data_IF_446691799422
#
_entry.id   IF_446691799422
#
_cell.length_a   1.000
_cell.length_b   1.000
_cell.length_c   1.000
_cell.angle_alpha   90.00
_cell.angle_beta   90.00
_cell.angle_gamma   90.00
#
_symmetry.space_group_name_H-M   'P 1'
#
loop_
_entity.id
_entity.type
_entity.pdbx_description
1 polymer ?
#
# COMPACT_ATOMS: atom_id res chain seq x y z
N UNK A 1 -25.39 3.94 20.44
CA UNK A 1 -25.48 3.64 19.04
C UNK A 1 -23.55 4.59 18.82
N UNK A 2 -23.70 6.02 19.07
CA UNK A 2 -22.03 6.25 18.99
C UNK A 2 -21.33 5.47 19.75
N UNK A 3 -21.08 4.80 20.72
CA UNK A 3 -19.86 4.67 21.47
C UNK A 3 -19.54 3.22 20.69
N UNK A 4 -20.48 2.33 20.10
CA UNK A 4 -20.25 0.81 19.61
C UNK A 4 -19.22 1.56 17.81
N UNK A 5 -20.16 2.81 17.36
CA UNK A 5 -19.34 3.25 16.44
C UNK A 5 -17.95 3.49 16.56
N UNK A 6 -17.57 4.38 17.57
CA UNK A 6 -16.29 4.62 18.23
C UNK A 6 -15.46 3.48 18.60
N UNK A 7 -15.84 2.82 19.26
CA UNK A 7 -15.34 1.36 19.23
C UNK A 7 -14.88 0.52 18.41
N UNK A 8 -15.74 -0.01 17.48
CA UNK A 8 -15.63 -0.40 16.26
C UNK A 8 -14.60 0.25 14.98
N UNK A 9 -15.01 1.53 15.19
CA UNK A 9 -13.56 2.56 14.38
C UNK A 9 -12.34 2.06 15.06
N UNK A 10 -12.07 2.61 16.71
CA UNK A 10 -10.65 2.41 17.20
C UNK A 10 -10.34 0.65 16.64
N UNK A 11 -11.11 -0.19 16.92
CA UNK A 11 -10.19 -1.58 16.33
C UNK A 11 -9.79 -1.75 15.21
N UNK A 12 -10.71 -1.36 14.01
CA UNK A 12 -10.39 -1.29 12.72
C UNK A 12 -9.24 -0.38 12.22
N UNK A 13 -8.88 0.85 13.28
CA UNK A 13 -7.58 1.74 12.96
C UNK A 13 -6.29 1.15 13.80
N UNK A 14 -6.30 -0.08 15.24
CA UNK A 14 -5.96 -0.77 15.45
C UNK A 14 -4.92 -1.70 14.40
N UNK A 15 -6.34 -2.30 14.13
CA UNK A 15 -6.05 -3.50 12.61
C UNK A 15 -5.31 -3.24 11.41
N UNK A 16 -5.40 -1.94 11.48
CA UNK A 16 -4.61 -1.20 10.05
C UNK A 16 -3.04 -0.38 10.69
N UNK A 17 -3.19 -0.07 11.58
CA UNK A 17 -1.37 0.54 12.44
C UNK A 17 -0.41 -0.37 12.70
N UNK A 18 -0.75 -1.43 13.67
CA UNK A 18 -0.57 -2.48 14.29
C UNK A 18 0.16 -3.45 13.53
N UNK A 19 -0.22 -4.02 12.27
CA UNK A 19 0.16 -4.49 11.18
C UNK A 19 1.30 -3.95 10.13
N UNK A 20 1.07 -2.55 9.84
CA UNK A 20 2.59 -1.74 9.75
C UNK A 20 3.38 -1.50 10.58
N UNK A 21 3.38 -1.59 11.78
CA UNK A 21 4.07 -1.67 13.11
C UNK A 21 5.20 -3.03 13.09
N UNK A 22 4.60 -3.64 12.81
CA UNK A 22 4.83 -5.27 12.82
C UNK A 22 5.89 -5.79 11.34
N UNK A 23 5.56 -5.13 10.20
CA UNK A 23 6.20 -4.76 9.04
C UNK A 23 7.69 -4.09 9.30
N UNK A 24 8.04 -3.25 9.93
CA UNK A 24 8.69 -2.15 10.20
C UNK A 24 10.08 -3.62 11.17
N UNK A 25 9.18 -4.12 12.27
CA UNK A 25 10.24 -4.70 12.77
C UNK A 25 10.57 -6.35 11.48
N UNK A 26 9.73 -6.56 10.77
CA UNK A 26 10.23 -7.37 9.80
C UNK A 26 11.15 -7.23 8.80
N UNK A 27 11.17 -5.38 8.39
CA UNK A 27 12.59 -5.05 7.70
C UNK A 27 13.73 -5.01 8.50
N UNK A 28 13.79 -4.97 9.84
CA UNK A 28 14.87 -4.82 10.26
C UNK A 28 15.26 -6.19 10.47
N UNK A 29 14.76 -7.41 10.73
CA UNK A 29 14.95 -8.58 10.43
C UNK A 29 15.46 -9.02 9.16
N UNK A 30 14.80 -8.66 8.28
CA UNK A 30 15.63 -9.03 6.95
C UNK A 30 16.46 -8.86 6.66
N UNK A 31 17.16 -7.04 6.75
CA UNK A 31 17.56 -6.60 6.89
C UNK A 31 18.91 -6.84 7.49
N UNK A 32 18.95 -7.44 8.68
CA UNK A 32 20.10 -7.56 9.00
C UNK A 32 20.21 -9.17 8.89
N UNK A 33 19.44 -9.82 8.26
CA UNK A 33 19.95 -11.77 8.19
C UNK A 33 20.35 -11.40 6.42
N UNK A 34 19.87 -10.53 5.26
CA UNK A 34 19.67 -10.46 4.26
C UNK A 34 21.13 -10.27 3.66
N UNK A 35 21.27 -10.70 2.69
CA UNK A 35 22.37 -9.32 1.78
C UNK A 35 21.50 -8.48 1.23
N UNK A 36 21.81 -7.24 0.48
CA UNK A 36 21.78 -6.20 -0.26
C UNK A 36 20.78 -6.80 -1.18
N UNK A 37 21.38 -8.08 -2.11
CA UNK A 37 20.98 -8.67 -3.33
C UNK A 37 19.54 -9.85 -2.88
N UNK A 38 19.45 -10.24 -1.77
CA UNK A 38 18.50 -10.85 -1.41
C UNK A 38 17.21 -10.24 -1.07
N UNK A 39 17.54 -9.00 -0.20
CA UNK A 39 16.30 -8.09 0.10
C UNK A 39 15.69 -7.39 -0.91
N UNK A 40 16.71 -7.47 -2.30
CA UNK A 40 16.41 -6.50 -3.62
C UNK A 40 15.73 -7.35 -3.94
N UNK A 41 15.85 -8.97 -4.58
CA UNK A 41 14.92 -9.82 -4.92
C UNK A 41 13.41 -9.91 -4.52
N UNK A 42 13.74 -9.89 -2.70
CA UNK A 42 12.17 -9.97 -1.90
C UNK A 42 11.37 -8.81 -2.21
N UNK A 43 11.88 -7.36 -2.51
CA UNK A 43 11.53 -6.55 -2.42
C UNK A 43 10.53 -6.21 -3.97
N UNK A 44 11.65 -6.54 -5.01
CA UNK A 44 11.01 -6.49 -6.19
C UNK A 44 9.88 -7.62 -6.29
N UNK A 45 9.81 -8.71 -5.86
CA UNK A 45 8.95 -9.28 -6.50
C UNK A 45 7.64 -9.17 -5.39
N UNK A 46 7.71 -8.23 -4.03
CA UNK A 46 6.62 -7.63 -3.63
C UNK A 46 6.02 -6.99 -4.18
N UNK A 47 6.70 -6.05 -5.13
CA UNK A 47 5.79 -4.94 -5.88
C UNK A 47 4.72 -5.84 -7.30
N UNK A 48 5.13 -6.97 -7.36
CA UNK A 48 4.21 -8.11 -8.06
C UNK A 48 2.99 -8.47 -7.56
N UNK A 49 3.30 -8.54 -6.15
CA UNK A 49 2.13 -9.05 -4.82
C UNK A 49 1.11 -8.30 -5.04
N UNK A 50 1.68 -7.03 -4.76
CA UNK A 50 0.70 -5.72 -4.83
C UNK A 50 -0.20 -5.73 -6.12
N UNK A 51 0.07 -5.21 -6.99
CA UNK A 51 -0.21 -5.28 -8.57
C UNK A 51 -0.81 -6.24 -8.31
N UNK A 52 -0.70 -7.54 -8.47
CA UNK A 52 -1.64 -8.57 -8.40
C UNK A 52 -2.73 -8.98 -7.59
N UNK A 53 -2.49 -8.50 -6.56
CA UNK A 53 -3.46 -8.37 -5.51
C UNK A 53 -4.84 -7.49 -5.66
N UNK A 54 -4.21 -6.16 -6.76
CA UNK A 54 -5.14 -5.57 -7.22
C UNK A 54 -5.82 -5.75 -8.35
N UNK A 55 -5.04 -6.62 -9.32
CA UNK A 55 -5.95 -7.20 -10.60
C UNK A 55 -6.56 -8.35 -10.01
N UNK A 56 -6.36 -9.26 -8.81
CA UNK A 56 -7.41 -10.30 -8.77
C UNK A 56 -8.85 -10.00 -7.65
N UNK A 57 -8.32 -8.66 -7.04
CA UNK A 57 -9.52 -8.81 -6.59
C UNK A 57 -10.86 -7.54 -7.40
N UNK A 58 -9.81 -6.98 -8.17
CA UNK A 58 -10.54 -6.18 -9.20
C UNK A 58 -11.74 -5.53 -9.06
N UNK A 59 -11.73 -4.47 -7.72
CA UNK A 59 -12.35 -3.41 -7.23
C UNK A 59 -13.62 -4.61 -6.89
N UNK A 60 -13.69 -5.66 -6.58
CA UNK A 60 -14.90 -6.37 -6.26
C UNK A 60 -15.44 -5.84 -4.70
N UNK A 61 -14.19 -5.84 -3.67
CA UNK A 61 -14.78 -5.49 -2.28
C UNK A 61 -15.79 -3.92 -1.91
N UNK A 62 -15.17 -3.02 -3.49
CA UNK A 62 -16.01 -2.04 -2.88
C UNK A 62 -17.08 -1.75 -3.97
N UNK A 63 -17.17 -2.93 -4.95
CA UNK A 63 -18.81 -2.99 -5.67
C UNK A 63 -19.66 -4.13 -4.25
N UNK A 64 -18.80 -4.34 -3.79
CA UNK A 64 -19.10 -5.82 -2.77
C UNK A 64 -20.48 -4.77 -1.41
N UNK A 65 -19.34 -3.99 -0.80
CA UNK A 65 -19.71 -2.86 -0.02
C UNK A 65 -21.03 -2.02 -0.62
N UNK A 66 -20.51 -1.43 -1.50
CA UNK A 66 -21.92 -0.38 -2.15
C UNK A 66 -23.24 -1.29 -2.40
N UNK A 67 -23.48 -2.81 -3.27
CA UNK A 67 -24.37 -3.22 -3.21
C UNK A 67 -24.82 -3.97 -2.70
N UNK A 68 -24.01 -4.44 -1.13
CA UNK A 68 -24.63 -4.63 0.25
C UNK A 68 -25.55 -3.64 1.15
N UNK A 69 -25.35 -2.44 0.47
CA UNK A 69 -26.19 -1.20 0.99
C UNK A 69 -27.08 -0.60 0.62
N UNK A 70 -27.03 -1.33 -0.95
CA UNK A 70 -28.02 -0.66 -1.67
C UNK A 70 -29.55 -1.27 -2.04
N UNK A 71 -29.60 -2.69 -1.31
CA UNK A 71 -30.61 -3.51 -1.97
C UNK A 71 -31.25 -4.62 -0.50
N UNK A 72 -32.13 -5.48 -1.09
CA UNK A 72 -33.08 -6.36 -0.82
C UNK A 72 -32.15 -7.97 -0.83
N UNK A 73 -31.69 -7.84 -1.77
CA UNK A 73 -30.55 -8.45 -2.62
C UNK A 73 -29.42 -9.13 -1.82
N UNK A 74 -29.00 -9.55 -0.94
CA UNK A 74 -27.51 -9.21 -0.03
C UNK A 74 -26.99 -10.55 -0.37
N UNK A 75 -28.01 -11.27 -0.03
CA UNK A 75 -27.54 -13.16 -0.12
C UNK A 75 -27.15 -13.08 -1.86
N UNK A 76 -27.93 -13.07 -2.82
CA UNK A 76 -27.24 -12.83 -3.69
C UNK A 76 -25.99 -12.08 -4.15
N UNK A 77 -25.44 -10.94 -3.84
CA UNK A 77 -24.27 -10.05 -3.57
C UNK A 77 -23.56 -10.81 -2.98
N UNK A 78 -23.41 -11.57 -2.10
CA UNK A 78 -22.49 -12.05 -1.22
C UNK A 78 -22.20 -13.49 -1.87
N UNK A 79 -22.91 -14.10 -2.45
CA UNK A 79 -22.53 -15.28 -3.25
C UNK A 79 -22.12 -15.09 -4.30
N UNK A 80 -22.20 -13.73 -5.57
CA UNK A 80 -21.79 -13.30 -6.87
C UNK A 80 -20.27 -12.69 -6.12
N UNK A 81 -20.03 -12.00 -5.63
CA UNK A 81 -19.03 -11.77 -5.49
C UNK A 81 -18.04 -12.98 -4.86
N UNK A 82 -18.57 -13.58 -4.29
CA UNK A 82 -17.48 -14.92 -3.98
C UNK A 82 -17.20 -15.50 -4.60
N UNK A 83 -18.31 -16.09 -5.38
CA UNK A 83 -18.13 -17.23 -6.35
C UNK A 83 -17.10 -16.59 -7.54
N UNK A 84 -17.29 -15.23 -7.96
CA UNK A 84 -16.75 -14.78 -9.06
C UNK A 84 -15.00 -14.74 -8.73
N UNK A 85 -14.74 -14.18 -7.26
CA UNK A 85 -12.73 -14.20 -7.01
C UNK A 85 -12.88 -15.56 -6.87
N UNK A 86 -13.61 -16.29 -6.04
CA UNK A 86 -12.81 -17.86 -5.96
C UNK A 86 -13.01 -18.17 -7.18
N UNK A 87 -13.46 -18.24 -8.40
CA UNK A 87 -13.60 -19.19 -9.76
C UNK A 87 -12.13 -18.13 -10.20
N UNK A 88 -12.18 -16.75 -10.69
CA UNK A 88 -10.86 -16.15 -11.28
C UNK A 88 -10.00 -16.27 -10.46
N UNK A 89 -9.63 -16.75 -9.10
CA UNK A 89 -8.56 -16.30 -8.87
C UNK A 89 -7.74 -17.93 -8.92
N UNK A 90 -9.10 -19.12 -8.69
CA UNK A 90 -8.81 -20.65 -9.31
C UNK A 90 -8.22 -20.45 -11.03
N UNK A 91 -8.70 -19.83 -11.59
CA UNK A 91 -8.53 -20.08 -12.53
C UNK A 91 -7.07 -19.38 -13.31
N UNK A 92 -7.01 -18.05 -12.09
CA UNK A 92 -5.54 -17.65 -12.02
C UNK A 92 -4.71 -18.50 -11.92
N UNK A 93 -4.65 -19.19 -10.76
CA UNK A 93 -4.16 -20.32 -10.12
C UNK A 93 -3.19 -21.33 -11.55
N UNK A 94 -4.11 -21.49 -11.66
CA UNK A 94 -4.20 -23.04 -13.04
C UNK A 94 -3.22 -21.97 -13.94
N UNK A 95 -3.50 -21.09 -14.67
CA UNK A 95 -2.71 -20.75 -15.31
C UNK A 95 -1.75 -20.22 -15.50
N UNK A 96 -1.39 -19.79 -13.78
CA UNK A 96 -0.40 -19.23 -13.67
C UNK A 96 0.82 -20.31 -13.17
N UNK A 97 0.36 -21.05 -12.66
CA UNK A 97 1.14 -22.41 -12.18
C UNK A 97 1.81 -23.16 -13.52
N UNK A 98 1.19 -23.35 -14.81
CA UNK A 98 1.00 -23.31 -15.72
C UNK A 98 2.11 -22.64 -16.96
N UNK A 99 2.04 -21.77 -16.03
CA UNK A 99 3.15 -20.64 -17.41
C UNK A 99 4.41 -20.58 -16.07
N UNK A 100 4.36 -21.37 -14.71
CA UNK A 100 5.58 -20.75 -14.13
C UNK A 100 6.99 -20.01 -14.55
N UNK A 101 7.70 -21.26 -15.30
CA UNK A 101 8.78 -21.46 -15.86
C UNK A 101 9.13 -20.04 -17.01
N UNK A 102 7.57 -19.89 -17.79
CA UNK A 102 8.03 -18.68 -18.83
C UNK A 102 7.95 -17.75 -17.91
N UNK A 103 6.99 -17.32 -16.88
CA UNK A 103 6.93 -16.30 -15.99
C UNK A 103 8.57 -15.98 -15.20
N UNK A 104 9.26 -16.87 -14.78
CA UNK A 104 10.42 -16.91 -14.02
C UNK A 104 10.82 -16.58 -14.72
N UNK A 105 11.52 -16.87 -16.25
CA UNK A 105 12.47 -16.63 -16.86
C UNK A 105 12.31 -15.22 -17.52
N UNK A 106 10.81 -14.65 -17.54
CA UNK A 106 11.05 -13.17 -18.02
C UNK A 106 11.10 -12.05 -16.86
N UNK A 107 10.87 -12.58 -15.79
CA UNK A 107 10.93 -12.09 -14.73
C UNK A 107 12.16 -11.82 -14.29
N UNK A 108 13.34 -13.31 -14.68
CA UNK A 108 14.51 -13.35 -14.33
C UNK A 108 14.45 -13.64 -12.85
N UNK A 109 13.16 -14.12 -11.98
CA UNK A 109 13.19 -14.74 -11.01
C UNK A 109 13.69 -16.45 -10.41
N UNK A 110 13.92 -16.66 -9.38
CA UNK A 110 14.00 -18.19 -9.36
C UNK A 110 12.40 -18.95 -9.11
N UNK A 111 12.02 -20.27 -10.04
CA UNK A 111 11.02 -20.67 -10.34
C UNK A 111 10.22 -20.68 -8.64
N UNK A 112 11.14 -20.93 -7.89
CA UNK A 112 10.70 -21.43 -6.35
C UNK A 112 9.57 -19.88 -5.70
N UNK A 113 10.22 -19.23 -5.91
CA UNK A 113 9.62 -17.04 -5.65
C UNK A 113 8.34 -17.09 -6.22
N UNK A 114 8.82 -17.07 -7.59
CA UNK A 114 7.40 -16.95 -8.58
C UNK A 114 6.08 -17.63 -7.91
N UNK A 115 6.45 -19.44 -7.92
CA UNK A 115 5.54 -20.17 -7.43
C UNK A 115 4.87 -19.77 -5.66
N UNK A 116 5.25 -19.04 -4.65
CA UNK A 116 4.99 -18.79 -3.76
C UNK A 116 4.32 -17.10 -4.24
N UNK A 117 4.72 -16.80 -5.22
CA UNK A 117 4.01 -15.27 -5.46
C UNK A 117 2.85 -16.13 -5.90
N UNK A 118 2.69 -16.70 -6.67
CA UNK A 118 1.36 -17.01 -7.05
C UNK A 118 0.35 -17.83 -6.02
N UNK A 119 0.57 -18.09 -5.05
CA UNK A 119 0.12 -18.92 -4.15
C UNK A 119 -0.38 -17.96 -3.32
N UNK A 120 0.72 -17.01 -2.98
CA UNK A 120 0.34 -15.40 -1.82
C UNK A 120 -0.86 -15.10 -2.61
N UNK A 121 -0.32 -14.58 -3.87
CA UNK A 121 -1.62 -13.67 -4.51
C UNK A 121 -3.29 -14.69 -4.42
N UNK A 122 -3.34 -15.62 -4.73
CA UNK A 122 -3.98 -16.42 -4.92
C UNK A 122 -5.04 -16.05 -3.39
N UNK A 123 -4.43 -16.52 -2.34
CA UNK A 123 -4.62 -16.63 -1.22
C UNK A 123 -5.62 -15.81 -0.31
N UNK A 124 -4.51 -14.61 -0.56
CA UNK A 124 -5.02 -13.27 -0.47
C UNK A 124 -6.16 -12.08 -1.27
N UNK A 125 -6.47 -13.16 -2.02
CA UNK A 125 -7.84 -12.71 -3.08
C UNK A 125 -8.85 -13.18 -2.85
N UNK A 126 -8.64 -14.80 -2.20
CA UNK A 126 -9.54 -15.24 -1.90
C UNK A 126 -10.19 -14.56 -0.22
N UNK A 127 -9.97 -14.52 0.29
CA UNK A 127 -10.19 -13.86 1.67
C UNK A 127 -10.03 -12.56 1.71
N UNK A 128 -10.40 -11.63 0.55
CA UNK A 128 -10.61 -9.91 0.51
C UNK A 128 -12.61 -10.13 0.85
N UNK A 129 -13.65 -11.05 0.09
CA UNK A 129 -15.04 -10.69 0.38
C UNK A 129 -15.01 -11.69 1.76
N UNK A 130 -14.52 -12.52 2.21
CA UNK A 130 -14.85 -12.80 3.80
C UNK A 130 -14.51 -11.79 4.74
N UNK A 131 -13.40 -10.63 4.54
CA UNK A 131 -13.37 -9.64 5.18
C UNK A 131 -14.03 -8.66 4.80
N UNK A 132 -14.49 -8.18 3.99
CA UNK A 132 -15.07 -7.25 3.38
C UNK A 132 -17.46 -7.68 4.53
N UNK A 133 -17.44 -8.93 4.29
CA UNK A 133 -18.10 -9.51 5.22
C UNK A 133 -18.40 -9.64 6.38
N UNK A 134 -17.09 -9.42 7.65
CA UNK A 134 -16.93 -9.26 8.40
C UNK A 134 -16.98 -8.30 8.90
N UNK A 135 -16.66 -6.85 8.26
CA UNK A 135 -16.95 -5.61 7.97
C UNK A 135 -18.27 -5.41 7.86
N UNK A 136 -18.86 -5.58 7.28
CA UNK A 136 -20.21 -5.39 6.63
C UNK A 136 -21.14 -5.72 7.90
N UNK A 137 -20.63 -7.15 7.65
CA UNK A 137 -21.65 -7.74 9.66
C UNK A 137 -21.37 -6.92 11.02
N UNK A 138 -20.36 -5.91 10.90
CA UNK A 138 -19.63 -5.24 12.43
C UNK A 138 -19.02 -6.31 13.16
N UNK A 139 -18.41 -6.89 13.01
CA UNK A 139 -17.44 -8.20 13.28
C UNK A 139 -16.16 -7.59 13.47
N UNK A 140 -16.18 -6.79 14.13
CA UNK A 140 -15.19 -6.06 14.36
C UNK A 140 -13.85 -6.57 15.07
N UNK A 141 -13.96 -7.37 15.98
CA UNK A 141 -13.11 -7.90 16.65
C UNK A 141 -12.11 -9.16 15.80
N UNK A 142 -13.71 -9.82 15.31
CA UNK A 142 -12.65 -11.10 14.59
C UNK A 142 -12.04 -11.10 13.50
N UNK A 143 -12.43 -9.27 12.64
CA UNK A 143 -11.59 -8.62 11.77
C UNK A 143 -10.02 -8.53 12.23
N UNK A 144 -10.01 -7.62 13.25
CA UNK A 144 -8.89 -7.16 13.94
C UNK A 144 -7.86 -8.52 14.36
N UNK A 145 -8.46 -9.07 15.47
CA UNK A 145 -7.92 -10.80 15.30
C UNK A 145 -7.36 -11.72 13.97
N UNK A 146 -7.82 -11.74 13.07
CA UNK A 146 -7.64 -12.34 11.85
C UNK A 146 -6.52 -11.70 11.65
N UNK A 147 -6.71 -10.31 10.97
CA UNK A 147 -5.59 -9.41 10.38
C UNK A 147 -4.46 -9.21 11.08
N UNK A 148 -4.29 -8.64 12.11
CA UNK A 148 -3.33 -9.04 13.18
C UNK A 148 -2.77 -10.11 13.21
N UNK A 149 -3.33 -11.32 14.02
CA UNK A 149 -3.25 -12.96 13.72
C UNK A 149 -1.90 -12.75 12.53
N UNK A 150 -2.81 -12.72 11.51
CA UNK A 150 -1.90 -13.18 9.98
C UNK A 150 -0.38 -12.25 9.79
N UNK A 151 0.08 -11.07 10.42
CA UNK A 151 1.02 -10.56 10.77
C UNK A 151 1.88 -11.12 11.70
N UNK A 152 0.91 -11.04 12.83
CA UNK A 152 1.87 -11.69 13.67
C UNK A 152 2.43 -13.45 13.81
N UNK A 153 1.59 -14.07 12.95
CA UNK A 153 2.18 -15.57 12.45
C UNK A 153 3.05 -15.22 11.08
N UNK A 154 3.30 -14.09 10.53
CA UNK A 154 4.16 -14.07 9.47
C UNK A 154 5.55 -13.65 10.50
N UNK A 155 5.57 -12.62 11.27
CA UNK A 155 6.53 -12.12 11.89
C UNK A 155 7.37 -13.35 13.02
N UNK A 156 6.15 -13.93 13.66
CA UNK A 156 6.89 -15.19 14.13
C UNK A 156 7.86 -16.43 13.48
N UNK A 157 6.87 -16.35 12.39
CA UNK A 157 7.76 -17.52 11.32
C UNK A 157 9.04 -17.45 10.66
N UNK A 158 9.12 -15.90 10.37
CA UNK A 158 10.25 -14.94 9.84
C UNK A 158 11.58 -15.34 10.71
N UNK A 159 11.23 -15.03 12.13
CA UNK A 159 11.91 -14.91 13.45
C UNK A 159 12.78 -16.09 13.54
N UNK A 160 11.86 -17.28 13.30
CA UNK A 160 12.02 -19.15 13.53
C UNK A 160 12.59 -19.04 12.26
N UNK A 161 12.25 -19.29 11.15
CA UNK A 161 12.99 -19.60 10.15
C UNK A 161 14.13 -18.85 9.99
N UNK A 162 14.41 -17.56 9.79
CA UNK A 162 15.49 -16.75 9.42
C UNK A 162 16.60 -16.99 10.32
N UNK A 163 16.73 -17.30 12.12
CA UNK A 163 17.06 -17.20 13.38
C UNK A 163 17.60 -19.12 13.19
N UNK A 164 16.80 -19.78 13.08
CA UNK A 164 17.22 -21.04 13.99
C UNK A 164 17.45 -22.11 11.85
N UNK A 165 16.72 -21.99 11.11
CA UNK A 165 16.24 -22.77 9.58
C UNK A 165 17.31 -22.25 8.42
N UNK A 166 17.78 -20.44 8.58
CA UNK A 166 18.14 -20.76 8.05
C UNK A 166 19.91 -20.96 7.89
N UNK A 167 20.33 -20.64 8.93
CA UNK A 167 21.71 -21.01 9.70
C UNK A 167 22.13 -22.41 9.80
N UNK A 168 21.28 -23.06 9.33
CA UNK A 168 21.83 -24.66 9.24
C UNK A 168 21.47 -24.90 7.94
N UNK A 169 21.00 -24.51 6.86
CA UNK A 169 20.32 -25.10 5.36
C UNK A 169 20.78 -23.48 4.77
N UNK A 170 21.88 -23.11 4.99
CA UNK A 170 22.25 -21.43 4.26
C UNK A 170 22.40 -21.78 2.50
N UNK A 171 23.30 -23.12 2.50
CA UNK A 171 23.91 -23.31 1.16
C UNK A 171 22.92 -23.36 -0.12
N UNK A 172 21.54 -23.98 0.13
CA UNK A 172 20.86 -24.53 -0.66
C UNK A 172 19.80 -23.91 -1.17
N UNK A 173 19.21 -22.75 -0.10
CA UNK A 173 17.81 -22.43 -0.71
C UNK A 173 17.24 -20.57 -0.48
N UNK A 174 18.73 -20.45 0.33
CA UNK A 174 18.40 -18.56 0.32
C UNK A 174 17.70 -18.46 1.52
N UNK A 175 17.56 -16.99 1.64
CA UNK A 175 17.29 -16.59 2.73
C UNK A 175 15.63 -16.06 2.35
N UNK A 176 15.39 -15.68 0.99
CA UNK A 176 14.02 -15.17 0.91
C UNK A 176 12.91 -16.09 0.33
N UNK A 177 13.55 -17.66 0.18
CA UNK A 177 12.58 -18.76 0.61
C UNK A 177 12.02 -18.81 1.29
N UNK A 178 12.61 -18.29 2.80
CA UNK A 178 11.94 -18.24 3.87
C UNK A 178 10.85 -17.46 4.14
N UNK A 179 11.06 -16.30 3.23
CA UNK A 179 10.38 -15.49 3.86
C UNK A 179 8.96 -15.45 3.36
N UNK A 180 9.31 -16.35 1.95
CA UNK A 180 7.72 -16.03 0.62
C UNK A 180 7.22 -17.40 1.40
N UNK A 181 7.72 -18.30 2.09
CA UNK A 181 6.84 -19.66 2.66
C UNK A 181 6.36 -19.14 4.51
N UNK A 182 7.01 -18.32 4.86
CA UNK A 182 6.16 -17.66 5.88
C UNK A 182 5.20 -16.91 5.64
N UNK A 183 4.84 -16.48 4.90
CA UNK A 183 3.77 -15.65 4.24
C UNK A 183 2.75 -16.37 3.57
N UNK A 184 3.37 -17.49 2.45
CA UNK A 184 1.87 -18.77 2.30
C UNK A 184 1.14 -19.11 3.47
N UNK A 185 1.98 -19.56 4.03
CA UNK A 185 1.95 -20.13 6.11
C UNK A 185 0.21 -19.32 6.48
N UNK A 186 0.86 -18.14 6.68
CA UNK A 186 0.10 -16.88 7.23
C UNK A 186 -0.89 -16.81 6.32
N UNK A 187 -1.12 -16.89 5.34
CA UNK A 187 -1.84 -16.34 4.07
C UNK A 187 -3.23 -17.56 3.83
N UNK A 188 -2.82 -18.83 4.52
CA UNK A 188 -3.40 -20.13 3.95
C UNK A 188 -4.08 -20.39 5.82
N UNK A 189 -3.29 -19.98 6.56
CA UNK A 189 -3.95 -19.83 8.17
C UNK A 189 -4.90 -19.01 8.14
N UNK A 190 -4.56 -17.98 7.40
CA UNK A 190 -5.94 -16.64 7.75
C UNK A 190 -7.48 -17.30 6.77
N UNK A 191 -6.91 -18.09 5.16
CA UNK A 191 -7.96 -18.34 5.05
C UNK A 191 -8.62 -19.96 5.40
N UNK A 192 -7.69 -20.44 6.39
CA UNK A 192 -8.75 -21.51 7.37
C UNK A 192 -9.27 -21.18 7.90
N UNK A 193 -9.18 -20.03 8.69
CA UNK A 193 -9.78 -19.36 9.92
C UNK A 193 -11.13 -18.42 9.21
N UNK A 194 -10.84 -17.96 8.00
CA UNK A 194 -12.23 -17.58 7.23
C UNK A 194 -13.32 -18.62 6.62
N UNK A 195 -12.71 -19.92 6.37
CA UNK A 195 -13.14 -20.99 5.77
C UNK A 195 -14.59 -21.05 6.25
N UNK A 196 -15.65 -21.50 7.86
CA UNK A 196 -16.44 -20.88 7.79
C UNK A 196 -17.75 -19.86 7.20
N UNK A 197 -16.97 -19.29 6.63
CA UNK A 197 -18.31 -17.84 5.99
C UNK A 197 -18.06 -18.44 4.67
N UNK A 198 -17.23 -19.16 3.95
CA UNK A 198 -17.29 -19.77 2.72
C UNK A 198 -18.55 -20.99 2.85
N UNK A 199 -18.56 -21.79 3.95
CA UNK A 199 -19.76 -22.95 3.94
C UNK A 199 -21.09 -22.28 4.43
N UNK A 200 -21.05 -20.50 4.92
CA UNK A 200 -22.70 -19.95 5.13
C UNK A 200 -22.91 -19.17 4.09
N UNK A 201 -22.21 -18.98 3.03
CA UNK A 201 -22.63 -18.65 1.90
C UNK A 201 -22.52 -19.75 0.61
N UNK A 202 -23.47 -19.61 -0.12
CA UNK A 202 -24.12 -20.41 -1.22
C UNK A 202 -23.54 -20.24 -2.05
N UNK A 203 -22.64 -20.76 -2.84
CA UNK A 203 -21.69 -20.73 -4.42
C UNK A 203 -23.58 -20.28 -5.17
N UNK A 204 -23.50 -19.20 -5.94
CA UNK A 204 -24.18 -18.76 -6.68
C UNK A 204 -23.91 -17.83 -7.52
N UNK A 205 -23.90 -17.89 -8.86
CA UNK A 205 -23.86 -16.24 -9.54
C UNK A 205 -24.84 -15.96 -10.15
N UNK A 206 -24.90 -14.82 -10.20
CA UNK A 206 -26.07 -13.88 -10.54
C UNK A 206 -25.67 -13.28 -11.68
N UNK A 207 -25.31 -13.84 -13.06
CA UNK A 207 -24.62 -12.81 -13.69
C UNK A 207 -25.04 -11.03 -14.12
N UNK A 208 -26.50 -11.09 -14.29
CA UNK A 208 -27.02 -9.96 -14.74
C UNK A 208 -26.36 -8.90 -12.89
N UNK A 209 -26.28 -9.21 -11.86
CA UNK A 209 -26.28 -8.39 -11.13
C UNK A 209 -24.50 -8.60 -11.08
N UNK A 210 -23.50 -9.46 -11.25
CA UNK A 210 -21.86 -9.64 -11.59
C UNK A 210 -21.96 -8.30 -13.01
N UNK A 211 -22.64 -8.28 -13.76
CA UNK A 211 -22.20 -7.43 -14.38
C UNK A 211 -22.52 -5.81 -14.17
N UNK A 212 -23.12 -5.85 -13.41
CA UNK A 212 -23.91 -4.31 -12.50
C UNK A 212 -22.76 -3.83 -11.73
N UNK A 213 -22.19 -5.06 -10.68
CA UNK A 213 -21.46 -4.78 -9.59
C UNK A 213 -19.59 -4.43 -10.62
N UNK A 214 -19.55 -4.84 -11.88
CA UNK A 214 -18.54 -5.05 -12.67
C UNK A 214 -18.22 -3.47 -13.15
N UNK A 215 -19.16 -3.09 -13.63
CA UNK A 215 -19.23 -1.37 -14.20
C UNK A 215 -18.94 -0.88 -13.24
N UNK A 216 -19.44 -0.97 -12.01
CA UNK A 216 -18.82 -0.19 -10.90
C UNK A 216 -17.58 -0.31 -10.47
N UNK A 217 -16.79 -1.74 -10.58
CA UNK A 217 -15.80 -2.02 -9.63
C UNK A 217 -14.60 -1.30 -11.28
N UNK A 218 -14.75 -1.17 -12.46
CA UNK A 218 -14.12 -1.48 -13.42
C UNK A 218 -13.33 0.13 -12.94
N UNK A 219 -13.57 0.94 -12.92
CA UNK A 219 -13.10 2.41 -12.57
C UNK A 219 -12.12 2.51 -11.32
N UNK A 220 -12.73 1.39 -10.44
CA UNK A 220 -12.21 1.15 -8.90
C UNK A 220 -10.39 0.46 -9.11
N UNK A 221 -10.57 -0.53 -9.98
CA UNK A 221 -9.90 -1.59 -10.55
C UNK A 221 -8.81 -0.71 -11.12
N UNK A 222 -8.99 0.50 -11.97
CA UNK A 222 -8.25 1.59 -12.72
C UNK A 222 -7.34 2.25 -12.29
N UNK A 223 -8.30 3.07 -10.81
CA UNK A 223 -7.44 3.84 -9.62
C UNK A 223 -6.98 2.89 -8.58
N UNK A 224 -6.71 1.69 -8.58
CA UNK A 224 -6.16 0.85 -7.98
C UNK A 224 -4.62 0.50 -8.57
N UNK A 225 -4.72 -0.15 -9.94
CA UNK A 225 -3.43 0.01 -10.80
C UNK A 225 -2.59 1.20 -10.94
N UNK A 226 -3.43 2.24 -10.71
CA UNK A 226 -2.66 3.29 -10.98
C UNK A 226 -2.31 3.73 -9.30
N UNK A 227 -2.43 3.44 -8.39
CA UNK A 227 -1.89 3.56 -7.23
C UNK A 227 -0.73 2.43 -6.69
N UNK A 228 -0.75 1.06 -7.12
CA UNK A 228 -0.10 -0.01 -7.03
C UNK A 228 1.44 0.20 -7.81
N UNK A 229 1.54 1.05 -9.37
CA UNK A 229 2.30 1.58 -9.69
C UNK A 229 3.10 2.53 -9.09
N UNK A 230 2.29 3.30 -8.95
CA UNK A 230 2.98 5.16 -7.78
C UNK A 230 3.79 4.41 -6.51
N UNK A 231 2.91 3.70 -5.53
CA UNK A 231 3.47 3.09 -4.79
C UNK A 231 4.92 2.14 -4.55
N UNK A 232 5.34 1.26 -5.92
CA UNK A 232 6.10 0.33 -5.71
C UNK A 232 7.07 -0.17 -7.19
N UNK A 233 6.05 0.71 -8.49
CA UNK A 233 7.14 0.40 -9.62
C UNK A 233 8.60 0.75 -10.05
N UNK A 234 8.89 2.02 -9.40
CA UNK A 234 10.17 2.46 -8.87
C UNK A 234 10.97 0.91 -8.62
N UNK A 235 11.14 0.32 -8.39
CA UNK A 235 11.62 -1.19 -8.30
C UNK A 235 11.56 -1.77 -9.51
N UNK A 236 10.98 -1.73 -10.06
CA UNK A 236 10.24 -2.71 -11.22
C UNK A 236 11.45 -1.73 -12.49
N UNK A 237 10.86 -0.81 -12.34
CA UNK A 237 12.05 0.12 -13.31
C UNK A 237 13.51 0.26 -13.02
N UNK A 238 13.85 0.76 -11.76
CA UNK A 238 15.24 0.02 -11.61
C UNK A 238 16.00 -1.50 -11.73
N UNK A 239 15.02 -2.80 -11.94
CA UNK A 239 15.22 -3.76 -12.12
C UNK A 239 15.46 -3.83 -14.16
N UNK A 240 14.74 -3.35 -14.43
CA UNK A 240 14.84 -2.93 -16.14
C UNK A 240 15.56 -2.19 -16.53
N UNK A 241 15.70 -1.07 -16.18
CA UNK A 241 16.74 0.42 -16.38
C UNK A 241 18.37 -0.09 -16.06
N UNK A 242 18.76 -0.78 -15.04
CA UNK A 242 20.05 -1.05 -14.34
C UNK A 242 20.55 -2.67 -15.12
N UNK A 243 22.31 -2.59 -14.71
CA UNK A 243 22.48 -3.97 -15.45
C UNK A 243 21.98 -4.53 -14.19
N UNK A 244 22.15 -6.11 -14.67
CA UNK A 244 21.61 -7.17 -13.98
C UNK A 244 22.54 -7.49 -12.67
N UNK A 245 23.54 -7.49 -13.21
CA UNK A 245 24.65 -8.11 -12.17
C UNK A 245 24.43 -6.69 -10.84
N UNK A 246 24.14 -5.14 -10.81
CA UNK A 246 23.90 -4.50 -9.80
C UNK A 246 22.60 -4.09 -9.35
N UNK A 247 21.10 -4.39 -10.21
CA UNK A 247 20.14 -3.94 -10.09
C UNK A 247 19.38 -4.86 -8.73
N UNK A 248 19.30 -6.08 -8.23
CA UNK A 248 18.87 -6.24 -7.05
C UNK A 248 19.70 -5.62 -5.26
N UNK A 249 21.07 -5.48 -6.19
CA UNK A 249 21.41 -4.72 -4.91
C UNK A 249 20.90 -3.78 -4.65
N UNK A 250 20.98 -2.58 -5.59
CA UNK A 250 20.56 -1.33 -5.63
C UNK A 250 19.01 -1.21 -5.33
N UNK A 251 18.02 -2.01 -5.62
CA UNK A 251 16.67 -2.03 -5.22
C UNK A 251 16.68 -2.57 -3.50
N UNK A 252 18.02 -3.59 -3.78
CA UNK A 252 17.55 -4.52 -1.78
C UNK A 252 17.87 -2.73 -0.91
N UNK A 253 18.92 -2.10 -1.32
CA UNK A 253 19.68 -0.74 -0.61
C UNK A 253 18.62 0.19 -0.71
N UNK A 254 17.87 0.66 -1.54
CA UNK A 254 16.93 1.77 -2.16
C UNK A 254 15.77 1.58 -0.96
N UNK A 255 15.16 -0.02 -1.32
CA UNK A 255 13.84 -0.28 -0.71
C UNK A 255 14.02 -0.34 0.51
N UNK A 256 15.66 -1.16 1.65
CA UNK A 256 15.86 -0.76 2.77
C UNK A 256 15.95 0.90 3.03
N UNK A 257 15.86 1.62 2.90
CA UNK A 257 16.03 3.20 2.84
C UNK A 257 14.42 3.65 2.83
N UNK A 258 14.40 3.13 1.84
CA UNK A 258 12.91 3.92 1.63
C UNK A 258 11.49 3.44 2.61
N UNK A 259 12.11 2.14 3.21
CA UNK A 259 11.44 2.17 4.69
C UNK A 259 10.93 2.86 6.06
N UNK A 260 12.15 4.02 5.82
CA UNK A 260 11.97 5.14 7.00
C UNK A 260 11.06 5.85 6.40
N UNK A 261 10.68 6.47 5.18
CA UNK A 261 9.61 7.39 4.66
C UNK A 261 8.39 6.25 5.52
N UNK A 262 7.97 5.32 6.10
CA UNK A 262 7.34 4.70 6.48
C UNK A 262 6.58 5.59 7.56
N UNK A 263 7.57 6.13 8.69
CA UNK A 263 6.84 7.02 9.72
C UNK A 263 6.01 7.95 9.10
N UNK A 264 6.10 8.45 7.89
CA UNK A 264 5.22 9.91 7.14
C UNK A 264 4.02 9.13 6.79
N UNK A 265 4.10 7.55 5.96
CA UNK A 265 3.05 7.43 5.70
C UNK A 265 2.27 7.06 6.85
N UNK A 266 2.33 6.34 8.16
CA UNK A 266 1.81 6.22 9.12
C UNK A 266 1.03 7.26 9.88
N UNK A 267 2.06 8.60 9.80
CA UNK A 267 1.10 9.77 10.09
C UNK A 267 -0.22 10.35 9.38
N UNK A 268 0.58 10.30 8.13
CA UNK A 268 -0.40 10.49 6.49
C UNK A 268 -1.97 9.13 6.64
N UNK A 269 -1.55 8.07 7.39
CA UNK A 269 -2.67 7.38 7.20
C UNK A 269 -3.80 7.44 8.44
N UNK A 270 -2.72 7.75 9.63
CA UNK A 270 -3.73 8.40 10.69
C UNK A 270 -4.66 10.01 10.70
N UNK A 271 -3.92 10.34 10.00
CA UNK A 271 -4.98 11.18 9.73
C UNK A 271 -5.90 11.37 8.51
N UNK A 272 -5.57 10.51 7.59
CA UNK A 272 -6.92 10.29 7.14
C UNK A 272 -7.80 9.52 7.51
N UNK A 273 -7.37 8.64 8.22
CA UNK A 273 -8.89 8.06 9.15
C UNK A 273 -9.73 8.66 9.77
N UNK A 274 -8.84 9.58 10.43
CA UNK A 274 -9.23 10.40 11.40
C UNK A 274 -10.54 11.85 10.54
N UNK A 275 -9.95 12.34 10.07
CA UNK A 275 -9.83 13.40 9.24
C UNK A 275 -10.98 13.43 8.25
N UNK A 276 -11.31 12.13 7.22
CA UNK A 276 -12.02 11.96 6.09
C UNK A 276 -13.33 11.87 6.87
N UNK A 277 -14.19 11.56 8.10
CA UNK A 277 -15.48 11.01 8.24
C UNK A 277 -15.59 12.64 8.92
N UNK A 278 -14.61 13.49 9.33
CA UNK A 278 -14.85 15.11 9.91
C UNK A 278 -15.49 15.75 8.40
N UNK A 279 -14.31 15.80 7.31
CA UNK A 279 -15.13 16.46 6.29
C UNK A 279 -16.02 15.98 5.62
N UNK A 280 -17.04 15.00 5.88
CA UNK A 280 -18.32 14.82 5.35
C UNK A 280 -18.75 15.22 6.23
N UNK A 281 -19.21 15.36 7.90
CA UNK A 281 -19.75 15.65 8.63
C UNK A 281 -20.20 17.01 8.66
N UNK A 282 -18.98 17.85 8.21
CA UNK A 282 -18.73 19.31 8.31
C UNK A 282 -19.17 20.32 6.89
N UNK A 283 -19.14 19.12 5.84
CA UNK A 283 -19.82 19.67 4.38
C UNK A 283 -21.00 20.61 4.15
N UNK A 284 -21.55 20.34 5.01
CA UNK A 284 -22.98 21.70 5.10
C UNK A 284 -22.67 22.61 6.21
N UNK A 285 -21.50 23.21 6.45
CA UNK A 285 -21.54 23.86 7.91
C UNK A 285 -20.61 25.31 6.72
N UNK A 286 -21.17 26.47 6.50
CA UNK A 286 -20.96 27.57 5.96
C UNK A 286 -19.47 27.78 6.42
N UNK A 287 -18.79 27.55 7.09
CA UNK A 287 -17.63 27.48 7.97
C UNK A 287 -16.59 26.73 7.79
N UNK A 288 -17.05 25.53 6.66
CA UNK A 288 -16.11 24.64 6.26
C UNK A 288 -15.10 24.96 5.56
N UNK A 289 -15.24 25.83 4.77
CA UNK A 289 -13.87 25.80 3.71
C UNK A 289 -13.02 26.59 4.85
N UNK A 290 -13.27 27.03 6.03
CA UNK A 290 -11.82 27.43 6.78
C UNK A 290 -11.38 26.51 7.84
N UNK A 291 -12.33 25.54 7.92
CA UNK A 291 -12.08 24.48 8.87
C UNK A 291 -10.91 23.27 7.98
N UNK A 292 -11.25 23.65 7.40
CA UNK A 292 -10.39 22.24 5.96
C UNK A 292 -9.14 23.12 5.63
N UNK A 293 -9.07 24.68 5.41
CA UNK A 293 -7.86 24.99 5.30
C UNK A 293 -7.13 24.78 6.72
N UNK A 294 -7.45 25.19 7.82
CA UNK A 294 -6.79 25.07 9.39
C UNK A 294 -6.71 23.95 9.63
N UNK A 295 -6.95 22.98 9.48
CA UNK A 295 -6.69 21.09 9.31
C UNK A 295 -5.44 20.75 8.24
N UNK A 296 -5.32 21.28 6.83
CA UNK A 296 -4.39 21.27 6.23
C UNK A 296 -3.08 22.09 6.73
N UNK A 297 -3.32 23.08 7.07
CA UNK A 297 -2.03 23.75 7.75
C UNK A 297 -1.33 22.78 9.21
N UNK A 298 -2.24 23.14 9.80
CA UNK A 298 -2.17 21.61 11.19
C UNK A 298 -1.42 20.94 10.57
N UNK A 299 -1.76 19.90 9.36
CA UNK A 299 -1.32 18.60 8.86
C UNK A 299 -0.30 18.93 8.29
N UNK A 300 0.28 20.16 7.40
CA UNK A 300 1.59 20.20 6.70
C UNK A 300 2.23 21.20 7.87
N UNK A 301 2.25 21.23 9.04
CA UNK A 301 3.02 21.98 9.98
C UNK A 301 3.38 20.90 10.89
N UNK A 302 2.08 19.77 11.31
CA UNK A 302 3.39 18.41 12.31
C UNK A 302 3.81 17.51 11.21
N UNK A 303 3.23 17.85 9.60
CA UNK A 303 4.35 16.60 8.44
C UNK A 303 5.52 17.35 8.47
N UNK A 304 5.92 18.55 8.67
CA UNK A 304 7.01 19.02 8.07
C UNK A 304 8.26 18.75 9.56
N UNK A 305 7.71 19.11 10.48
CA UNK A 305 7.85 18.25 11.94
C UNK A 305 8.36 17.13 11.83
N UNK A 306 7.73 16.24 11.35
CA UNK A 306 8.14 14.98 11.28
C UNK A 306 9.27 14.59 10.32
N UNK A 307 9.23 15.19 9.05
CA UNK A 307 10.20 15.43 8.15
C UNK A 307 12.08 15.64 8.69
N UNK A 308 11.84 16.87 9.20
CA UNK A 308 12.88 17.35 10.20
C UNK A 308 12.92 16.39 10.78
N UNK A 309 12.20 15.94 11.90
CA UNK A 309 12.59 14.89 12.97
C UNK A 309 12.95 13.65 12.21
N UNK A 310 12.76 13.26 11.53
CA UNK A 310 13.41 11.67 11.03
C UNK A 310 14.94 12.00 10.14
N UNK A 311 14.62 13.51 9.54
CA UNK A 311 16.01 13.46 9.18
C UNK A 311 16.62 13.77 9.84
N UNK A 312 16.80 14.72 11.02
CA UNK A 312 18.00 15.15 12.08
C UNK A 312 18.20 13.56 12.68
N UNK A 313 17.28 13.16 13.17
CA UNK A 313 17.95 11.93 13.68
C UNK A 313 17.84 10.30 12.90
N UNK A 314 17.86 10.65 11.23
CA UNK A 314 18.70 9.67 10.82
C UNK A 314 19.30 8.70 11.32
N UNK A 315 20.51 9.35 11.81
CA UNK A 315 21.78 8.00 12.52
C UNK A 315 21.18 7.28 13.58
N UNK A 316 20.20 7.05 14.23
CA UNK A 316 19.97 7.20 14.89
C UNK A 316 18.45 5.76 14.70
N UNK A 317 17.74 6.26 13.55
CA UNK A 317 16.96 5.48 13.30
C UNK A 317 17.75 4.74 12.13
N UNK A 318 18.57 4.67 11.14
CA UNK A 318 18.89 3.77 10.80
C UNK A 318 19.58 2.29 11.46
N UNK A 319 20.46 2.76 12.73
CA UNK A 319 20.76 1.93 13.94
C UNK A 319 19.79 1.18 14.11
N UNK A 320 18.54 1.34 14.50
CA UNK A 320 17.35 0.30 14.96
C UNK A 320 16.70 -0.28 13.92
N UNK A 321 16.47 0.56 12.47
CA UNK A 321 15.87 0.05 11.45
C UNK A 321 16.80 -0.85 10.74
N UNK A 322 17.93 -0.32 10.02
CA UNK A 322 19.06 -0.52 9.14
C UNK A 322 20.40 -1.21 9.42
N UNK A 323 20.52 -1.83 10.93
CA UNK A 323 21.48 -2.23 11.24
C UNK A 323 22.37 -2.90 10.65
N UNK A 324 22.33 -3.34 9.34
CA UNK A 324 23.49 -3.67 8.61
C UNK A 324 24.12 -2.28 7.60
N UNK A 325 25.35 -1.84 7.72
CA UNK A 325 25.84 -1.03 6.96
C UNK A 325 26.06 -1.22 6.09
N UNK A 326 25.76 -2.49 4.86
CA UNK A 326 25.93 -2.37 3.44
C UNK A 326 24.48 -1.47 3.04
N UNK A 327 23.41 -1.52 3.60
CA UNK A 327 22.12 -0.48 2.97
C UNK A 327 22.18 0.59 3.58
N UNK A 328 23.66 1.45 3.82
CA UNK A 328 23.58 2.98 4.63
C UNK A 328 23.83 3.59 3.15
N UNK A 329 24.62 3.23 1.97
CA UNK A 329 24.66 3.91 0.92
C UNK A 329 23.40 4.51 0.22
N UNK A 330 22.30 4.73 0.54
CA UNK A 330 21.06 5.27 -0.17
C UNK A 330 20.39 6.31 1.31
N UNK A 331 20.92 6.29 2.39
CA UNK A 331 20.13 7.25 3.24
C UNK A 331 20.40 8.52 2.85
N UNK A 332 20.87 9.21 2.21
CA UNK A 332 20.95 10.45 1.45
C UNK A 332 19.66 10.68 0.64
N UNK A 333 18.77 9.62 0.33
CA UNK A 333 17.22 9.58 -0.36
C UNK A 333 16.23 10.14 0.63
N UNK A 334 16.59 9.53 2.11
CA UNK A 334 15.46 9.75 3.48
C UNK A 334 14.43 11.05 3.38
N UNK A 335 15.12 12.05 2.96
CA UNK A 335 14.37 12.83 3.27
C UNK A 335 13.82 13.40 1.88
N UNK A 336 14.07 13.02 0.55
CA UNK A 336 13.47 12.88 -0.30
C UNK A 336 12.41 12.12 -0.48
N UNK A 337 12.20 10.60 0.03
CA UNK A 337 10.75 9.81 0.14
C UNK A 337 10.26 10.89 1.06
N UNK A 338 10.45 10.86 2.57
CA UNK A 338 9.45 11.74 3.30
C UNK A 338 8.75 12.97 3.25
N UNK A 339 10.17 13.64 2.27
CA UNK A 339 8.72 15.21 1.21
C UNK A 339 7.98 14.44 0.54
N UNK A 340 7.89 13.28 -0.40
CA UNK A 340 7.51 12.94 -1.44
C UNK A 340 6.09 12.71 -0.61
N UNK A 341 6.07 11.56 0.61
CA UNK A 341 4.90 11.00 1.36
C UNK A 341 4.48 12.25 1.73
N UNK A 342 5.13 13.28 2.46
CA UNK A 342 4.39 14.58 2.78
C UNK A 342 3.56 14.82 1.86
N UNK A 343 4.14 15.42 0.86
CA UNK A 343 3.54 15.50 -0.50
C UNK A 343 2.21 15.36 -0.81
N UNK A 344 2.44 13.72 -1.38
CA UNK A 344 0.85 12.39 -1.36
C UNK A 344 0.25 12.79 0.26
N UNK A 345 0.72 13.16 1.48
CA UNK A 345 -0.01 13.21 2.53
C UNK A 345 -1.54 14.93 1.84
N UNK A 346 -0.76 15.26 1.81
CA UNK A 346 -1.07 16.90 1.27
C UNK A 346 -1.95 17.08 0.27
N UNK A 347 -1.85 15.88 -0.89
CA UNK A 347 -2.96 15.25 -2.22
C UNK A 347 -3.77 15.43 -1.49
N UNK A 348 -3.98 14.04 -0.60
CA UNK A 348 -4.85 14.03 0.58
C UNK A 348 -6.13 14.35 0.75
N UNK A 349 -5.26 15.98 2.21
CA UNK A 349 -6.06 16.91 2.62
C UNK A 349 -6.93 17.63 1.49
N UNK A 350 -6.21 17.96 0.45
CA UNK A 350 -6.48 18.48 -0.70
C UNK A 350 -7.79 17.47 -1.33
N UNK A 351 -7.95 16.41 -1.40
CA UNK A 351 -8.87 15.48 -1.88
C UNK A 351 -10.50 15.76 -1.27
N UNK A 352 -10.40 16.69 -0.29
CA UNK A 352 -11.65 17.10 0.11
C UNK A 352 -12.20 17.56 -0.74
N UNK A 353 -12.22 18.46 -1.66
CA UNK A 353 -12.87 19.27 -2.30
C UNK A 353 -13.88 18.69 -3.12
N UNK A 354 -13.33 17.59 -4.25
CA UNK A 354 -13.84 16.99 -5.24
C UNK A 354 -14.76 15.58 -4.32
N UNK A 355 -14.56 15.57 -3.08
CA UNK A 355 -14.96 14.12 -2.18
C UNK A 355 -16.82 15.02 -1.49
N UNK A 356 -16.54 15.83 -1.54
CA UNK A 356 -17.15 16.73 -0.81
C UNK A 356 -18.42 17.15 -1.73
N UNK A 357 -18.21 17.37 -3.35
CA UNK A 357 -18.49 18.16 -4.20
C UNK A 357 -19.12 17.04 -5.32
N UNK A 358 -18.94 15.86 -5.09
CA UNK A 358 -19.51 14.16 -5.40
C UNK A 358 -18.84 14.30 -7.03
N UNK A 359 -17.39 14.72 -7.25
CA UNK A 359 -16.59 14.91 -8.61
C UNK A 359 -15.48 13.88 -7.83
N UNK A 360 -15.64 12.77 -7.46
CA UNK A 360 -14.58 11.57 -7.09
C UNK A 360 -13.88 11.26 -8.27
N UNK A 361 -14.38 10.85 -9.81
CA UNK A 361 -13.96 10.88 -10.83
C UNK A 361 -12.41 11.90 -11.50
N UNK A 362 -12.57 12.95 -10.41
CA UNK A 362 -11.26 13.49 -10.80
C UNK A 362 -10.29 13.24 -9.91
N UNK A 363 -10.20 12.52 -9.00
CA UNK A 363 -9.26 12.04 -8.08
C UNK A 363 -8.85 10.77 -8.58
N UNK A 364 -9.59 10.02 -9.23
CA UNK A 364 -8.89 8.46 -10.62
C UNK A 364 -8.26 9.62 -11.34
N UNK A 365 -8.65 10.34 -12.20
CA UNK A 365 -7.74 10.74 -13.30
C UNK A 365 -6.55 11.49 -12.43
N UNK A 366 -6.56 12.22 -11.72
CA UNK A 366 -5.21 12.61 -11.06
C UNK A 366 -4.17 11.27 -10.61
N UNK A 367 -5.09 10.27 -10.00
CA UNK A 367 -4.21 8.79 -9.77
C UNK A 367 -3.45 8.38 -11.20
N UNK A 368 -4.07 8.54 -12.35
CA UNK A 368 -3.37 8.30 -13.65
C UNK A 368 -2.99 9.08 -14.21
N UNK A 369 -3.00 9.99 -13.69
CA UNK A 369 -1.76 11.08 -14.48
C UNK A 369 -0.70 10.57 -13.35
N UNK A 370 -0.29 10.76 -11.90
CA UNK A 370 0.37 10.32 -11.36
C UNK A 370 0.97 8.84 -12.01
N UNK A 371 0.19 8.26 -12.37
CA UNK A 371 0.69 7.08 -12.84
C UNK A 371 1.74 7.21 -13.89
N UNK A 372 1.47 8.06 -15.21
CA UNK A 372 2.02 8.42 -16.24
C UNK A 372 3.20 9.30 -16.24
N UNK A 373 3.00 10.34 -14.76
CA UNK A 373 4.37 10.64 -14.32
C UNK A 373 5.38 10.48 -13.68
N UNK A 374 5.07 8.97 -12.90
CA UNK A 374 6.06 7.79 -12.77
C UNK A 374 6.63 6.98 -13.31
N UNK A 375 5.84 6.28 -14.68
CA UNK A 375 6.30 5.94 -15.57
C UNK A 375 7.30 7.07 -16.57
N UNK A 376 7.14 7.93 -16.85
CA UNK A 376 8.13 9.18 -17.52
C UNK A 376 9.13 9.09 -16.49
N UNK A 377 9.09 9.79 -15.47
CA UNK A 377 10.34 10.13 -14.68
C UNK A 377 10.85 8.70 -14.18
N UNK A 378 11.00 7.88 -13.87
CA UNK A 378 11.44 7.11 -13.77
C UNK A 378 12.53 6.26 -15.47
N UNK A 379 11.79 6.40 -16.44
CA UNK A 379 12.47 6.23 -17.61
C UNK A 379 13.99 7.33 -17.74
N UNK A 380 13.25 8.43 -17.76
CA UNK A 380 14.18 9.55 -17.68
C UNK A 380 15.00 9.38 -16.83
N UNK A 381 14.82 9.39 -15.58
CA UNK A 381 16.06 9.40 -14.33
C UNK A 381 16.94 8.41 -14.02
N UNK A 382 16.25 7.17 -14.02
CA UNK A 382 16.40 6.06 -13.75
C UNK A 382 18.46 5.69 -14.12
N UNK A 383 18.17 5.89 -15.51
CA UNK A 383 19.51 5.67 -16.14
C UNK A 383 20.39 6.80 -16.30
N UNK A 384 20.52 7.76 -16.02
CA UNK A 384 21.38 8.78 -15.05
C UNK A 384 21.84 8.64 -13.66
N UNK A 385 20.55 8.88 -12.77
CA UNK A 385 20.97 8.76 -11.83
C UNK A 385 20.55 7.37 -11.01
N UNK A 386 20.25 5.99 -11.54
CA UNK A 386 19.84 5.10 -10.58
C UNK A 386 18.84 4.94 -9.47
N UNK A 387 19.25 5.00 -8.61
CA UNK A 387 18.08 4.53 -7.33
C UNK A 387 17.99 6.30 -7.45
N UNK A 388 18.54 6.92 -7.22
CA UNK A 388 18.57 8.95 -7.43
C UNK A 388 17.31 8.95 -8.11
N UNK A 389 17.36 8.88 -9.60
CA UNK A 389 16.72 8.69 -10.27
C UNK A 389 14.95 8.54 -9.74
N UNK A 390 14.87 7.46 -9.03
CA UNK A 390 14.05 6.57 -8.87
C UNK A 390 13.01 7.64 -7.44
N UNK A 391 13.65 8.03 -6.55
CA UNK A 391 13.65 8.90 -4.99
C UNK A 391 13.04 10.05 -6.04
N UNK A 392 13.74 10.89 -6.50
CA UNK A 392 13.18 11.80 -7.28
C UNK A 392 12.12 11.99 -8.09
N UNK A 393 11.69 10.63 -8.94
CA UNK A 393 10.75 10.39 -9.74
C UNK A 393 9.06 10.33 -8.61
N UNK A 394 9.12 9.68 -7.87
CA UNK A 394 8.75 9.89 -6.63
C UNK A 394 7.88 10.84 -6.33
N UNK A 395 9.23 11.90 -5.87
CA UNK A 395 8.87 13.28 -5.41
C UNK A 395 8.39 14.28 -6.18
N UNK A 396 8.64 14.60 -7.47
CA UNK A 396 8.05 14.88 -8.47
C UNK A 396 6.57 14.36 -9.22
N UNK A 397 6.51 13.12 -9.27
CA UNK A 397 5.49 12.65 -8.98
C UNK A 397 4.35 12.94 -8.12
N UNK A 398 4.60 13.15 -6.98
CA UNK A 398 3.70 13.32 -5.57
C UNK A 398 3.34 14.75 -5.65
N UNK A 399 4.20 15.88 -5.71
CA UNK A 399 4.47 16.95 -6.04
C UNK A 399 3.35 17.62 -7.11
N UNK A 400 3.45 17.05 -8.46
CA UNK A 400 2.68 16.77 -9.13
C UNK A 400 1.19 16.79 -8.63
N UNK A 401 0.85 15.41 -8.20
CA UNK A 401 -0.30 15.50 -8.37
C UNK A 401 -1.04 16.09 -6.95
N UNK A 402 -0.03 16.89 -6.03
CA UNK A 402 -0.62 17.64 -4.85
C UNK A 402 -0.81 19.19 -5.50
N UNK A 403 0.18 19.63 -6.95
CA UNK A 403 -0.06 20.69 -7.47
C UNK A 403 -1.43 21.07 -7.78
N UNK A 404 -1.41 19.62 -9.09
CA UNK A 404 -2.71 20.04 -9.66
C UNK A 404 -3.92 19.38 -9.01
N UNK A 405 -4.37 18.70 -8.10
CA UNK A 405 -5.49 18.88 -6.73
C UNK A 405 -5.38 20.41 -6.14
N UNK A 406 -4.33 20.87 -5.55
CA UNK A 406 -4.60 22.56 -5.29
C UNK A 406 -5.08 23.45 -6.00
N UNK A 407 -4.42 23.61 -7.76
CA UNK A 407 -4.93 23.83 -8.24
C UNK A 407 -6.36 24.21 -8.86
N UNK A 408 -6.96 23.07 -9.14
CA UNK A 408 -8.21 22.53 -9.76
C UNK A 408 -9.37 22.69 -8.58
N UNK A 409 -8.49 22.16 -6.86
CA UNK A 409 -9.56 22.72 -5.94
C UNK A 409 -9.91 24.06 -5.65
N UNK A 410 -8.74 25.00 -5.62
CA UNK A 410 -8.94 26.67 -5.69
C UNK A 410 -9.61 26.77 -7.15
N UNK A 411 -9.84 26.47 -8.34
CA UNK A 411 -10.84 26.96 -9.26
C UNK A 411 -12.38 26.30 -9.01
N UNK A 412 -12.66 25.30 -8.55
CA UNK A 412 -13.93 24.53 -8.41
C UNK A 412 -14.53 24.93 -6.60
N UNK A 413 -13.59 24.52 -5.65
CA UNK A 413 -13.98 24.70 -4.19
C UNK A 413 -12.86 25.71 -3.56
N UNK A 414 -13.39 27.44 -3.47
CA UNK A 414 -11.99 27.90 -3.04
C UNK A 414 -12.10 27.68 -1.49
N UNK A 415 -11.00 27.23 -1.30
CA UNK A 415 -10.43 26.87 0.62
C UNK A 415 -9.37 27.89 0.58
N UNK A 416 -9.73 28.66 1.47
CA UNK A 416 -8.90 30.00 2.17
C UNK A 416 -7.65 29.30 2.60
N UNK A 417 -6.43 28.64 1.78
CA UNK A 417 -5.21 28.66 2.59
C UNK A 417 -4.25 29.54 2.94
N UNK A 418 -3.91 29.53 4.39
CA UNK A 418 -2.92 30.33 4.56
C UNK A 418 -1.13 30.12 3.75
N UNK A 419 -1.50 31.11 2.62
CA UNK A 419 -0.19 30.73 1.46
C UNK A 419 1.18 30.78 2.41
N UNK A 420 1.17 31.98 3.16
CA UNK A 420 2.56 32.72 4.00
C UNK A 420 3.08 31.48 4.52
N UNK A 421 2.05 30.71 5.89
CA UNK A 421 2.16 30.53 6.73
C UNK A 421 2.93 28.61 6.26
N UNK A 422 2.09 27.90 4.99
CA UNK A 422 2.47 27.15 4.70
C UNK A 422 3.64 26.92 3.67
N UNK A 423 4.07 27.53 3.09
CA UNK A 423 5.42 28.44 2.88
C UNK A 423 6.78 28.48 3.52
N UNK A 424 6.67 29.34 4.37
CA UNK A 424 6.85 29.33 5.62
C UNK A 424 7.88 27.88 6.44
N UNK A 425 6.78 27.30 6.38
CA UNK A 425 6.92 25.84 7.10
C UNK A 425 7.44 25.00 6.29
N UNK A 426 7.17 24.61 4.91
CA UNK A 426 7.07 23.94 4.25
C UNK A 426 8.56 24.29 3.58
N UNK A 427 8.82 25.16 3.42
CA UNK A 427 10.42 26.25 2.85
C UNK A 427 11.53 25.81 4.06
N UNK A 428 11.24 25.84 5.34
CA UNK A 428 11.75 25.90 6.66
C UNK A 428 12.14 24.01 6.40
N UNK A 429 11.36 23.69 6.80
CA UNK A 429 11.70 21.95 6.93
C UNK A 429 12.16 21.65 5.49
N UNK A 430 12.35 21.88 4.47
CA UNK A 430 13.01 21.52 3.26
C UNK A 430 14.61 22.17 3.33
N UNK A 431 14.32 23.67 4.07
CA UNK A 431 16.22 24.40 4.12
C UNK A 431 16.62 23.51 5.15
N UNK A 432 15.72 22.66 6.09
CA UNK A 432 16.74 22.27 7.34
C UNK A 432 17.05 20.71 7.10
N UNK A 433 16.55 20.28 5.94
CA UNK A 433 16.49 18.63 5.72
C UNK A 433 17.32 18.40 4.66
N UNK A 434 17.84 19.61 3.70
CA UNK A 434 18.72 19.02 2.89
C UNK A 434 19.74 20.05 3.06
#
# INVERSE_FOLDING_TARGET
MLKKLFQDTAIYGIATVLPRVMTLLLTRLYVSKLDTNDFGIYSGIFVYLILGNVLLSYGMETAFFRFMNKGEQKKQVQSTALTSLTVSSLFFLLVAYLLRESIASWLNYKIEHIVFGIYIMVLDALVVIPFAWLRNKGKANLYAFVKVGNTALNLALNIYFLNYLYQERIAATGGVYYIFLANVIASLATLIVLLPIYIKIRFRFYYSLWKEMMIYAFPVLLAGIAFAVNEGFDRVFLRMLLPEETADATIGIYSACYKMGVFMNLFVSAFKLGVEPFFFSSAQDKNAPKTYARITEYFIVCGGFILLFITVFTDVFKLILIPNKAYWDALWIVPIILLANLCLGIYHSLSVWYKVTDRTSFGAIVSLIGMALTVFFNFALIPWLSYKGAALATLITYGAMMSISYYYGQKHYPIPYNKRKIKVFLGMSILFSF
#
